data_IF_019074201381
#
_entry.id   IF_019074201381
#
_cell.length_a   1.000
_cell.length_b   1.000
_cell.length_c   1.000
_cell.angle_alpha   90.00
_cell.angle_beta   90.00
_cell.angle_gamma   90.00
#
_symmetry.space_group_name_H-M   'P 1'
#
loop_
_entity.id
_entity.type
_entity.pdbx_description
1 polymer ?
#
# COMPACT_ATOMS: atom_id res chain seq x y z
N UNK A 1 26.67 -37.11 -24.92
CA UNK A 1 25.62 -37.39 -25.65
C UNK A 1 24.55 -38.44 -24.49
N UNK A 2 23.23 -37.70 -24.79
CA UNK A 2 22.36 -38.21 -23.62
C UNK A 2 22.07 -40.16 -23.50
N UNK A 3 21.38 -40.01 -22.17
CA UNK A 3 20.29 -40.28 -22.12
C UNK A 3 19.77 -39.90 -20.35
N UNK A 4 18.33 -39.78 -20.21
CA UNK A 4 17.91 -39.32 -19.08
C UNK A 4 17.58 -40.72 -17.86
N UNK A 5 17.62 -40.45 -16.81
CA UNK A 5 16.90 -41.23 -15.79
C UNK A 5 16.21 -40.18 -15.05
N UNK A 6 14.56 -40.94 -15.23
CA UNK A 6 12.95 -40.22 -14.24
C UNK A 6 13.06 -41.03 -13.50
N UNK A 7 13.43 -40.28 -12.14
CA UNK A 7 13.18 -40.61 -10.41
C UNK A 7 11.87 -40.14 -10.23
N UNK A 8 10.75 -40.99 -10.50
CA UNK A 8 9.46 -40.70 -10.00
C UNK A 8 9.40 -40.26 -8.64
N UNK A 9 8.92 -39.22 -8.43
CA UNK A 9 8.91 -38.85 -6.83
C UNK A 9 7.42 -39.69 -6.93
N UNK A 10 7.16 -40.70 -5.51
CA UNK A 10 6.36 -40.74 -5.07
C UNK A 10 5.85 -40.03 -4.24
N UNK A 11 4.33 -39.61 -4.56
CA UNK A 11 3.34 -38.67 -3.87
C UNK A 11 2.64 -39.65 -3.15
N UNK A 12 2.38 -40.36 -2.94
CA UNK A 12 2.06 -40.79 -1.81
C UNK A 12 2.44 -41.24 0.18
N UNK A 13 3.57 -40.57 0.42
CA UNK A 13 3.79 -40.39 1.41
C UNK A 13 3.16 -39.43 2.37
N UNK A 14 2.06 -39.83 3.35
CA UNK A 14 1.26 -39.34 4.04
C UNK A 14 2.36 -37.76 5.17
N UNK A 15 1.72 -36.91 4.71
CA UNK A 15 2.48 -35.44 5.10
C UNK A 15 2.43 -35.88 6.99
N UNK A 16 3.52 -35.38 7.90
CA UNK A 16 4.06 -35.64 8.80
C UNK A 16 3.06 -34.62 9.80
N UNK A 17 2.48 -34.15 9.14
CA UNK A 17 1.07 -33.20 9.88
C UNK A 17 0.16 -34.14 9.66
N UNK A 18 -0.29 -35.42 9.93
CA UNK A 18 -1.86 -36.15 9.99
C UNK A 18 -2.10 -36.53 11.03
N UNK A 19 -1.93 -35.42 11.96
CA UNK A 19 -2.66 -35.06 13.27
C UNK A 19 -3.92 -35.01 12.85
N UNK A 20 -4.90 -35.93 13.36
CA UNK A 20 -6.44 -36.21 13.33
C UNK A 20 -6.93 -34.91 13.37
N UNK A 21 -7.12 -34.01 12.53
CA UNK A 21 -8.32 -32.90 12.96
C UNK A 21 -9.79 -33.34 13.69
N UNK A 22 -9.76 -32.59 14.43
CA UNK A 22 -11.19 -33.16 15.42
C UNK A 22 -12.37 -32.60 15.35
N UNK A 23 -12.42 -32.33 13.94
CA UNK A 23 -13.57 -31.41 12.74
C UNK A 23 -14.36 -32.38 12.19
N UNK A 24 -15.45 -32.65 12.71
CA UNK A 24 -16.37 -33.37 11.75
C UNK A 24 -16.10 -32.89 10.02
N UNK A 25 -15.68 -33.63 9.10
CA UNK A 25 -14.94 -33.29 7.96
C UNK A 25 -16.53 -32.90 7.33
N UNK A 26 -16.86 -31.81 6.80
CA UNK A 26 -18.02 -31.47 6.39
C UNK A 26 -18.49 -32.40 4.73
N UNK A 27 -19.64 -32.40 4.71
CA UNK A 27 -19.79 -33.37 3.56
C UNK A 27 -19.62 -32.99 2.02
N UNK A 28 -19.23 -31.64 1.91
CA UNK A 28 -18.59 -30.88 0.93
C UNK A 28 -16.74 -31.46 0.95
N UNK A 29 -15.62 -32.06 1.54
CA UNK A 29 -14.69 -32.81 2.00
C UNK A 29 -14.36 -34.42 1.29
N UNK A 30 -15.60 -35.07 1.18
CA UNK A 30 -16.13 -36.04 0.45
C UNK A 30 -16.11 -35.99 -1.17
N UNK A 31 -16.37 -34.40 -1.12
CA UNK A 31 -16.65 -34.55 -2.80
C UNK A 31 -15.70 -34.74 -3.96
N UNK A 32 -14.24 -34.26 -3.24
CA UNK A 32 -13.02 -34.60 -4.09
C UNK A 32 -12.53 -36.21 -4.15
N UNK A 33 -13.27 -36.93 -3.92
CA UNK A 33 -12.54 -38.69 -3.91
C UNK A 33 -13.17 -39.21 -4.55
N UNK A 34 -14.54 -39.34 -5.18
CA UNK A 34 -15.12 -39.65 -6.35
C UNK A 34 -15.12 -39.13 -8.17
N UNK A 35 -15.26 -37.54 -7.74
CA UNK A 35 -15.03 -36.81 -8.53
C UNK A 35 -13.36 -35.68 -8.26
N UNK A 36 -12.28 -36.12 -9.44
CA UNK A 36 -11.49 -35.54 -9.34
C UNK A 36 -11.36 -34.06 -9.62
N UNK A 37 -12.54 -33.85 -11.04
CA UNK A 37 -12.58 -32.83 -11.40
C UNK A 37 -14.43 -32.55 -11.67
N UNK A 38 -14.91 -31.55 -11.39
CA UNK A 38 -16.48 -31.43 -12.07
C UNK A 38 -16.69 -30.43 -13.12
N UNK A 39 -16.72 -30.66 -14.22
CA UNK A 39 -16.70 -29.50 -15.73
C UNK A 39 -17.73 -28.69 -15.65
N UNK A 40 -17.44 -27.13 -15.42
CA UNK A 40 -18.75 -26.16 -15.27
C UNK A 40 -19.94 -26.82 -16.64
N UNK A 41 -19.74 -27.05 -17.04
CA UNK A 41 -20.51 -27.99 -18.18
C UNK A 41 -21.71 -29.21 -17.43
N UNK A 42 -21.42 -29.59 -16.27
CA UNK A 42 -21.57 -30.46 -15.72
C UNK A 42 -22.56 -30.20 -14.52
N UNK A 43 -22.26 -29.06 -13.81
CA UNK A 43 -22.69 -28.14 -13.11
C UNK A 43 -24.38 -27.87 -13.73
N UNK A 44 -25.57 -28.29 -13.24
CA UNK A 44 -26.66 -28.13 -13.97
C UNK A 44 -27.45 -27.14 -14.97
N UNK A 45 -27.37 -28.01 -16.29
CA UNK A 45 -28.26 -27.11 -17.06
C UNK A 45 -29.35 -26.49 -16.37
N UNK A 46 -29.50 -25.27 -15.35
CA UNK A 46 -30.97 -24.93 -15.02
C UNK A 46 -30.68 -23.55 -16.41
N UNK A 47 -31.63 -23.65 -17.16
CA UNK A 47 -31.96 -22.49 -17.88
C UNK A 47 -31.57 -21.16 -17.31
N UNK A 48 -30.69 -20.70 -18.25
CA UNK A 48 -30.33 -18.96 -17.98
C UNK A 48 -30.97 -18.01 -17.95
N UNK A 49 -31.73 -18.13 -16.82
CA UNK A 49 -32.92 -16.44 -16.12
C UNK A 49 -31.91 -15.58 -16.56
N UNK A 50 -32.17 -14.67 -17.96
CA UNK A 50 -31.62 -14.09 -18.28
C UNK A 50 -32.59 -12.70 -16.96
N UNK A 51 -31.32 -12.67 -16.00
CA UNK A 51 -31.75 -11.11 -14.99
C UNK A 51 -32.08 -10.38 -16.18
N UNK A 52 -33.55 -9.64 -15.88
CA UNK A 52 -33.69 -8.40 -16.22
C UNK A 52 -32.01 -7.45 -16.21
N UNK A 53 -32.48 -6.85 -16.76
CA UNK A 53 -30.34 -5.78 -16.97
C UNK A 53 -30.97 -4.56 -16.13
N UNK A 54 -30.25 -4.78 -14.89
CA UNK A 54 -30.17 -4.20 -13.40
C UNK A 54 -30.00 -2.51 -13.94
N UNK A 55 -30.98 -1.68 -13.77
CA UNK A 55 -31.03 -0.06 -13.74
C UNK A 55 -30.15 0.25 -12.19
N UNK A 56 -29.72 -0.92 -11.18
CA UNK A 56 -29.09 0.21 -10.32
C UNK A 56 -30.02 0.58 -9.01
N UNK A 57 -31.29 0.37 -9.34
CA UNK A 57 -32.79 1.23 -8.40
C UNK A 57 -32.42 0.30 -7.10
N UNK A 58 -32.09 -1.00 -7.21
CA UNK A 58 -31.99 -1.74 -5.63
C UNK A 58 -30.84 -1.29 -5.29
N UNK A 59 -29.22 -0.81 -5.32
CA UNK A 59 -28.10 -0.16 -4.70
C UNK A 59 -29.20 1.15 -3.97
N UNK A 60 -29.23 1.83 -4.68
CA UNK A 60 -29.66 2.93 -4.60
C UNK A 60 -30.83 2.80 -2.84
N UNK A 61 -31.93 2.25 -3.24
CA UNK A 61 -32.88 1.86 -2.25
C UNK A 61 -32.27 1.49 -1.23
N UNK A 62 -31.28 0.23 -1.49
CA UNK A 62 -30.54 -0.18 -0.45
C UNK A 62 -29.78 1.11 0.77
N UNK A 63 -29.13 2.07 -0.03
CA UNK A 63 -28.49 3.12 -0.01
C UNK A 63 -29.00 4.28 1.26
N UNK A 64 -29.99 4.57 0.70
CA UNK A 64 -31.29 5.31 1.05
C UNK A 64 -31.59 4.98 2.38
N UNK A 65 -32.12 3.35 2.51
CA UNK A 65 -32.67 2.99 3.38
C UNK A 65 -31.59 2.55 4.93
N UNK A 66 -30.24 2.28 4.11
CA UNK A 66 -29.44 2.65 5.24
C UNK A 66 -28.64 3.94 5.87
N UNK A 67 -28.76 4.83 5.09
CA UNK A 67 -29.19 6.58 5.48
C UNK A 67 -29.49 6.95 6.82
N UNK A 68 -31.26 6.14 5.85
CA UNK A 68 -31.90 6.69 7.07
C UNK A 68 -32.36 6.04 8.47
N UNK A 69 -31.30 4.74 8.71
CA UNK A 69 -31.60 4.07 9.90
C UNK A 69 -30.07 4.47 10.51
N UNK A 70 -29.15 5.58 9.92
CA UNK A 70 -27.87 5.59 10.73
C UNK A 70 -26.61 4.76 10.66
N UNK A 71 -27.03 4.04 9.71
CA UNK A 71 -26.05 2.69 9.78
C UNK A 71 -25.26 2.90 8.63
N UNK A 72 -23.85 3.64 8.94
CA UNK A 72 -22.99 3.73 7.89
C UNK A 72 -21.67 2.93 7.79
N UNK A 73 -21.45 2.07 8.76
CA UNK A 73 -20.24 1.18 8.71
C UNK A 73 -20.71 -0.35 7.99
N UNK A 74 -20.82 -0.37 6.88
CA UNK A 74 -21.09 -1.64 6.43
C UNK A 74 -20.43 -1.75 5.00
N UNK A 75 -19.63 -3.09 4.46
CA UNK A 75 -19.29 -3.06 3.19
C UNK A 75 -19.84 -2.61 2.12
N UNK A 76 -21.06 -2.49 2.04
CA UNK A 76 -22.25 -1.82 0.82
C UNK A 76 -21.88 0.05 1.04
N UNK A 77 -21.97 0.44 2.52
CA UNK A 77 -21.59 1.97 2.55
C UNK A 77 -20.47 2.68 2.52
N UNK A 78 -19.38 1.56 2.72
CA UNK A 78 -17.85 2.23 2.22
C UNK A 78 -17.69 1.91 0.69
N UNK A 79 -18.53 1.31 0.16
CA UNK A 79 -18.45 1.89 -1.27
C UNK A 79 -19.37 2.52 -2.44
N UNK A 80 -20.79 2.55 -1.52
CA UNK A 80 -21.68 3.92 -2.06
C UNK A 80 -21.71 4.92 -1.25
N UNK A 81 -21.51 5.51 -0.17
CA UNK A 81 -21.19 6.49 0.72
C UNK A 81 -20.22 7.23 -0.21
N UNK A 82 -20.91 8.97 -0.50
CA UNK A 82 -20.23 9.81 -1.14
C UNK A 82 -18.57 10.05 -0.92
N UNK A 83 -17.34 10.08 -0.79
CA UNK A 83 -16.05 10.54 -0.18
C UNK A 83 -15.79 11.58 -0.44
N UNK A 84 -15.28 12.27 0.49
CA UNK A 84 -15.15 13.75 0.28
C UNK A 84 -14.40 14.39 1.07
N UNK A 85 -13.00 15.29 0.76
CA UNK A 85 -12.32 15.72 1.46
C UNK A 85 -10.86 15.35 0.88
N UNK A 86 -10.09 14.86 2.22
CA UNK A 86 -8.90 14.00 1.87
C UNK A 86 -9.35 12.66 1.66
N UNK A 87 -10.06 11.74 1.87
CA UNK A 87 -10.23 10.75 1.64
C UNK A 87 -10.81 10.65 -0.32
N UNK A 88 -10.71 11.67 -1.38
CA UNK A 88 -10.60 12.23 -2.72
C UNK A 88 -8.93 11.68 -3.18
N UNK A 89 -8.42 11.73 -2.56
CA UNK A 89 -6.90 12.14 -2.70
C UNK A 89 -6.23 10.95 -2.93
N UNK A 90 -6.68 9.92 -2.70
CA UNK A 90 -6.10 8.33 -3.02
C UNK A 90 -6.27 8.39 -4.38
N UNK A 91 -5.05 7.82 -5.38
CA UNK A 91 -5.32 8.15 -7.00
C UNK A 91 -6.10 7.08 -7.83
N UNK A 92 -6.55 5.84 -6.87
CA UNK A 92 -7.84 5.48 -7.32
C UNK A 92 -9.25 6.24 -7.38
N UNK A 93 -9.53 6.65 -6.49
CA UNK A 93 -10.61 7.96 -6.58
C UNK A 93 -10.05 9.15 -7.64
N UNK A 94 -8.97 9.79 -7.44
CA UNK A 94 -8.90 10.63 -8.59
C UNK A 94 -8.81 10.38 -10.14
N UNK A 95 -8.48 8.58 -10.42
CA UNK A 95 -8.62 8.17 -11.63
C UNK A 95 -9.97 8.21 -11.82
N UNK A 96 -10.54 7.73 -11.37
CA UNK A 96 -12.17 7.36 -11.31
C UNK A 96 -13.42 9.05 -11.61
N UNK A 97 -12.78 10.06 -10.92
CA UNK A 97 -13.19 11.30 -11.29
C UNK A 97 -12.45 11.94 -12.36
N UNK A 98 -11.59 11.48 -12.86
CA UNK A 98 -11.07 12.01 -14.23
C UNK A 98 -11.71 11.44 -15.21
N UNK A 99 -11.74 10.38 -15.31
CA UNK A 99 -12.83 9.37 -15.75
C UNK A 99 -14.12 10.42 -16.27
N UNK A 100 -14.81 10.35 -14.98
CA UNK A 100 -16.05 10.48 -14.84
C UNK A 100 -16.58 12.14 -15.21
N UNK A 101 -15.63 12.81 -15.79
CA UNK A 101 -15.80 14.34 -16.37
C UNK A 101 -16.01 14.73 -17.80
N UNK A 102 -15.65 12.68 -18.48
CA UNK A 102 -16.38 12.62 -20.02
C UNK A 102 -14.39 12.57 -20.95
N UNK A 103 -13.33 13.49 -20.06
CA UNK A 103 -12.16 13.82 -20.79
C UNK A 103 -11.51 12.75 -21.41
N UNK A 104 -10.69 12.31 -22.30
CA UNK A 104 -9.55 11.66 -22.71
C UNK A 104 -8.73 11.46 -21.65
N UNK A 105 -8.91 10.19 -21.42
CA UNK A 105 -8.08 9.44 -20.62
C UNK A 105 -6.30 9.68 -21.09
N UNK A 106 -5.46 11.00 -20.53
CA UNK A 106 -4.01 10.45 -21.34
C UNK A 106 -3.24 10.72 -19.89
N UNK A 107 -2.04 10.51 -19.49
CA UNK A 107 -1.17 10.80 -18.44
C UNK A 107 -0.62 12.33 -18.16
N UNK A 108 -1.26 12.80 -19.12
CA UNK A 108 -0.88 14.69 -18.81
C UNK A 108 -2.20 14.63 -18.42
N UNK A 109 -3.12 14.27 -19.16
CA UNK A 109 -4.55 15.19 -18.88
C UNK A 109 -4.84 14.94 -17.22
N UNK A 110 -4.69 13.46 -16.82
CA UNK A 110 -4.39 12.93 -15.37
C UNK A 110 -3.84 13.85 -14.59
N UNK A 111 -2.60 14.23 -15.09
CA UNK A 111 -1.73 14.98 -13.96
C UNK A 111 -2.20 15.94 -13.78
N UNK A 112 -2.36 17.03 -15.07
CA UNK A 112 -3.20 18.69 -14.69
C UNK A 112 -4.83 18.29 -14.20
N UNK A 113 -5.78 17.07 -14.30
CA UNK A 113 -6.60 16.93 -13.31
C UNK A 113 -6.38 17.01 -12.06
N UNK A 114 -5.47 15.89 -11.68
CA UNK A 114 -4.97 15.65 -10.41
C UNK A 114 -4.59 16.96 -9.59
N UNK A 115 -3.67 17.69 -10.15
CA UNK A 115 -3.17 18.86 -9.72
C UNK A 115 -4.38 19.97 -9.09
N UNK A 116 -5.34 20.28 -9.77
CA UNK A 116 -6.32 20.53 -9.20
C UNK A 116 -6.76 20.22 -8.34
N UNK A 117 -7.19 18.68 -7.65
CA UNK A 117 -7.52 18.54 -6.33
C UNK A 117 -6.54 18.38 -5.37
N UNK A 118 -5.29 18.21 -5.30
CA UNK A 118 -4.41 18.20 -4.59
C UNK A 118 -4.18 20.03 -4.11
N UNK A 119 -4.82 20.69 -3.52
CA UNK A 119 -4.80 21.41 -3.09
C UNK A 119 -4.30 21.88 -1.74
N UNK A 120 -3.35 22.78 -1.38
CA UNK A 120 -2.30 22.83 -0.39
C UNK A 120 -3.34 22.69 0.99
N UNK A 121 -4.17 23.19 1.23
CA UNK A 121 -5.08 22.94 2.94
C UNK A 121 -5.32 21.67 2.09
N UNK A 122 -5.56 21.09 1.44
CA UNK A 122 -6.10 19.27 1.48
C UNK A 122 -5.40 18.60 1.77
N UNK A 123 -4.14 19.08 1.30
CA UNK A 123 -2.97 18.30 1.24
C UNK A 123 -2.01 18.31 2.67
N UNK A 124 -2.14 18.89 3.42
CA UNK A 124 -2.03 19.69 4.67
C UNK A 124 -2.60 19.04 5.61
N UNK A 125 -4.36 18.53 5.61
CA UNK A 125 -5.11 17.78 5.88
C UNK A 125 -4.88 16.28 6.02
N UNK A 126 -4.46 16.09 5.11
CA UNK A 126 -4.36 14.51 4.50
C UNK A 126 -2.90 13.98 5.48
N UNK A 127 -2.07 15.05 5.73
CA UNK A 127 -0.69 14.83 6.75
C UNK A 127 -0.96 14.64 7.49
N UNK A 128 -1.50 15.78 8.42
CA UNK A 128 -2.15 15.50 9.66
C UNK A 128 -3.37 14.35 10.21
N UNK A 129 -4.11 13.97 9.12
CA UNK A 129 -4.86 12.83 9.37
C UNK A 129 -3.71 11.28 8.98
N UNK A 130 -2.92 11.38 8.72
CA UNK A 130 -2.01 10.24 8.51
C UNK A 130 -0.61 10.04 9.80
N UNK A 131 -0.43 11.24 10.53
CA UNK A 131 0.46 10.91 10.93
C UNK A 131 0.87 10.07 11.84
N UNK A 132 -0.06 9.22 12.59
CA UNK A 132 0.27 7.99 13.25
C UNK A 132 1.21 6.76 11.60
N UNK A 133 0.99 7.52 10.27
CA UNK A 133 1.51 6.29 9.56
C UNK A 133 0.82 4.88 9.47
N UNK A 134 1.82 3.95 9.54
CA UNK A 134 1.18 2.64 9.39
C UNK A 134 -0.19 2.29 9.90
N UNK A 135 -0.01 3.00 11.48
CA UNK A 135 -1.42 2.66 12.14
C UNK A 135 -2.91 3.08 11.34
N UNK A 136 -2.55 3.83 10.62
CA UNK A 136 -3.80 4.76 9.53
C UNK A 136 -4.12 4.06 7.83
N UNK A 137 -5.30 3.68 8.04
CA UNK A 137 -5.54 3.42 6.91
C UNK A 137 -5.31 4.43 5.67
N UNK A 138 -5.92 5.39 5.91
CA UNK A 138 -5.41 6.24 4.75
C UNK A 138 -4.60 6.68 4.38
N UNK A 139 -3.29 6.68 4.95
CA UNK A 139 -2.15 5.94 4.70
C UNK A 139 -1.73 5.37 3.95
N UNK A 140 -2.27 4.29 4.01
CA UNK A 140 -1.69 2.99 3.64
C UNK A 140 -2.52 3.23 1.37
N UNK A 141 -3.90 3.64 1.98
CA UNK A 141 -4.72 4.00 0.34
C UNK A 141 -4.01 5.79 -0.54
N UNK A 142 -3.04 6.32 0.65
CA UNK A 142 -2.96 7.35 -0.62
C UNK A 142 -1.22 7.04 -0.95
N UNK A 143 -0.77 6.00 -0.39
CA UNK A 143 0.57 5.77 -0.79
C UNK A 143 -0.06 4.53 -1.98
N UNK A 144 -0.68 3.83 -2.43
CA UNK A 144 -1.50 2.71 -3.02
C UNK A 144 -1.21 3.68 -4.43
N UNK A 145 -0.10 3.25 -5.30
CA UNK A 145 -0.29 3.40 -6.97
C UNK A 145 0.82 4.60 -7.12
N UNK A 146 1.21 5.12 -5.98
CA UNK A 146 2.00 6.50 -5.69
C UNK A 146 3.55 5.89 -5.71
N UNK A 147 4.44 6.61 -6.68
CA UNK A 147 5.41 6.59 -6.13
C UNK A 147 6.48 7.25 -5.10
N UNK A 148 6.33 6.89 -3.80
CA UNK A 148 6.54 6.63 -2.80
C UNK A 148 8.54 7.15 -2.71
N UNK A 149 8.55 7.97 -1.86
CA UNK A 149 10.14 8.36 -1.93
C UNK A 149 11.22 7.17 -1.54
N UNK A 150 10.81 5.91 -0.84
CA UNK A 150 11.63 4.73 -0.59
C UNK A 150 11.59 4.06 -1.82
N UNK A 151 10.86 4.40 -3.12
CA UNK A 151 10.33 3.51 -3.80
C UNK A 151 11.04 4.27 -5.37
N UNK A 152 11.51 5.79 -5.17
CA UNK A 152 11.73 6.53 -6.31
C UNK A 152 12.99 5.90 -7.21
N UNK A 153 13.91 5.51 -6.56
CA UNK A 153 15.23 5.58 -7.11
C UNK A 153 15.20 3.91 -7.62
N UNK A 154 14.22 2.90 -7.02
CA UNK A 154 14.10 1.72 -8.29
C UNK A 154 13.13 2.30 -9.14
N UNK A 155 12.49 2.79 -8.83
CA UNK A 155 11.53 3.24 -9.99
C UNK A 155 12.01 4.01 -11.39
N UNK A 156 13.24 4.89 -10.78
CA UNK A 156 13.77 5.68 -12.04
C UNK A 156 14.54 4.79 -12.73
N UNK A 157 15.67 3.60 -12.28
CA UNK A 157 16.54 3.01 -12.93
C UNK A 157 15.60 1.49 -13.44
N UNK A 158 14.29 1.46 -12.95
CA UNK A 158 13.95 0.06 -13.52
C UNK A 158 13.85 0.00 -15.11
N UNK A 159 14.23 -1.06 -15.33
CA UNK A 159 14.62 -1.00 -17.05
C UNK A 159 13.47 -1.84 -17.52
N UNK A 160 12.72 -2.99 -16.80
CA UNK A 160 11.30 -4.03 -17.02
C UNK A 160 10.22 -3.00 -17.17
N UNK A 161 9.56 -3.63 -17.59
CA UNK A 161 7.99 -2.69 -17.79
C UNK A 161 7.41 -2.72 -16.12
N UNK A 162 7.49 -3.75 -15.98
CA UNK A 162 6.68 -4.14 -14.54
C UNK A 162 7.40 -4.23 -13.21
N UNK A 163 8.66 -4.17 -13.20
CA UNK A 163 9.49 -4.84 -11.78
C UNK A 163 9.41 -3.59 -10.92
N UNK A 164 9.01 -2.87 -10.81
CA UNK A 164 8.73 -1.58 -9.98
C UNK A 164 7.43 -1.57 -9.88
N UNK A 165 6.33 -2.10 -10.58
CA UNK A 165 5.11 -1.55 -10.62
C UNK A 165 4.16 -2.11 -9.33
N UNK A 166 4.76 -3.62 -9.44
CA UNK A 166 4.07 -4.37 -8.47
C UNK A 166 4.23 -4.05 -7.16
N UNK A 167 5.09 -2.99 -6.51
CA UNK A 167 5.82 -2.33 -5.41
C UNK A 167 5.06 -1.47 -5.12
N UNK A 168 4.83 -0.27 -6.62
CA UNK A 168 4.05 0.64 -6.28
C UNK A 168 2.33 0.22 -6.48
N UNK A 169 2.30 -0.79 -6.62
CA UNK A 169 0.67 -1.19 -6.85
C UNK A 169 0.26 -2.01 -5.31
N UNK A 170 1.53 -1.77 -4.33
CA UNK A 170 1.17 -2.32 -3.08
C UNK A 170 1.46 -3.83 -2.27
N UNK A 171 2.46 -4.46 -3.59
CA UNK A 171 3.29 -5.88 -3.27
C UNK A 171 3.61 -5.92 -1.94
N UNK A 172 3.00 -7.06 -0.76
CA UNK A 172 3.38 -6.69 0.22
C UNK A 172 5.19 -7.10 0.28
N UNK A 173 6.10 -6.49 0.78
CA UNK A 173 7.59 -7.19 1.05
C UNK A 173 7.29 -8.09 2.29
N UNK A 174 7.77 -9.13 2.28
CA UNK A 174 8.01 -10.27 3.44
C UNK A 174 9.01 -9.18 4.75
N UNK A 175 8.04 -9.17 6.02
CA UNK A 175 8.58 -8.35 7.17
C UNK A 175 10.00 -9.10 7.63
N UNK A 176 11.30 -8.58 7.54
CA UNK A 176 12.48 -9.54 8.12
C UNK A 176 12.96 -8.52 9.51
N UNK A 177 13.54 -9.59 10.30
CA UNK A 177 14.12 -9.41 11.66
C UNK A 177 14.62 -8.01 11.90
N UNK A 178 15.32 -7.67 10.65
CA UNK A 178 16.49 -6.06 10.35
C UNK A 178 14.88 -5.06 10.54
N UNK A 179 14.31 -5.32 9.77
CA UNK A 179 12.79 -4.38 9.67
C UNK A 179 12.23 -4.24 10.64
N UNK A 180 11.99 -5.55 11.63
CA UNK A 180 11.35 -5.23 12.81
C UNK A 180 11.80 -5.02 14.06
N UNK A 181 13.62 -4.68 14.28
CA UNK A 181 14.21 -4.17 14.86
C UNK A 181 14.35 -2.48 14.51
N UNK A 182 14.44 -1.83 13.22
CA UNK A 182 14.38 -0.64 12.81
C UNK A 182 12.99 -0.01 13.31
N UNK A 183 12.09 -0.46 13.03
CA UNK A 183 10.53 -0.28 13.80
C UNK A 183 10.54 0.16 14.86
N UNK A 184 11.40 -0.50 15.83
CA UNK A 184 11.81 -0.68 17.79
C UNK A 184 12.25 0.15 17.75
N UNK A 185 13.29 0.39 17.34
CA UNK A 185 14.73 1.66 17.36
C UNK A 185 14.70 2.90 17.00
N UNK A 186 13.50 2.89 16.00
CA UNK A 186 13.06 4.39 15.41
C UNK A 186 12.83 5.43 16.52
N UNK A 187 11.46 5.39 17.37
CA UNK A 187 11.42 6.41 18.24
C UNK A 187 12.88 6.58 19.19
N UNK A 188 12.99 5.93 19.97
CA UNK A 188 14.23 5.72 20.80
C UNK A 188 15.29 6.62 19.82
N UNK A 189 15.72 6.27 18.50
CA UNK A 189 16.92 7.29 18.04
C UNK A 189 16.13 8.31 17.69
N UNK A 190 15.06 8.83 16.89
CA UNK A 190 14.37 10.14 17.28
C UNK A 190 14.34 10.96 18.29
N UNK A 191 14.18 10.17 19.68
CA UNK A 191 14.73 11.02 20.72
C UNK A 191 16.02 11.06 20.91
N UNK A 192 17.02 10.76 20.98
CA UNK A 192 18.60 10.70 20.84
C UNK A 192 18.76 12.16 20.31
N UNK A 193 18.34 12.15 18.89
CA UNK A 193 18.65 12.82 17.85
C UNK A 193 18.04 14.16 18.26
N UNK A 194 16.35 14.52 18.97
CA UNK A 194 16.37 15.49 19.33
C UNK A 194 16.68 16.02 20.25
N UNK A 195 17.43 15.09 21.30
CA UNK A 195 18.77 15.76 22.42
C UNK A 195 19.69 16.14 21.96
N UNK A 196 20.56 15.41 21.56
CA UNK A 196 21.80 15.25 20.91
C UNK A 196 22.13 16.81 19.77
N UNK A 197 20.90 17.45 19.27
CA UNK A 197 21.06 18.81 18.26
C UNK A 197 20.23 19.82 19.02
N UNK A 198 19.69 19.45 20.27
CA UNK A 198 18.85 20.57 20.41
C UNK A 198 17.54 21.18 20.19
N UNK A 199 17.11 20.92 19.13
CA UNK A 199 15.93 20.67 18.29
C UNK A 199 14.52 19.87 18.55
N UNK A 200 13.62 20.27 17.88
CA UNK A 200 12.52 19.64 18.11
C UNK A 200 12.15 19.19 16.79
N UNK A 201 12.25 17.30 16.70
CA UNK A 201 11.98 16.40 15.98
C UNK A 201 10.77 15.98 15.58
N UNK A 202 9.43 16.54 14.74
CA UNK A 202 8.28 16.45 14.81
C UNK A 202 8.13 15.01 13.75
N UNK A 203 6.45 14.39 14.37
CA UNK A 203 6.07 13.35 13.90
C UNK A 203 5.66 13.99 12.43
N UNK A 204 5.69 13.72 11.10
CA UNK A 204 4.46 13.46 9.68
C UNK A 204 3.93 12.82 9.17
N UNK A 205 2.78 12.69 8.92
CA UNK A 205 1.84 11.47 7.93
C UNK A 205 2.51 11.86 6.45
N UNK A 206 1.87 11.44 5.65
CA UNK A 206 2.14 11.71 3.88
C UNK A 206 2.15 12.72 3.91
N UNK A 207 3.24 13.46 2.90
CA UNK A 207 3.53 14.23 2.08
C UNK A 207 3.10 14.24 0.74
N UNK A 208 1.57 14.69 0.06
CA UNK A 208 1.52 15.14 -1.55
C UNK A 208 2.01 16.34 -1.76
N UNK A 209 2.52 16.18 -3.03
CA UNK A 209 2.75 17.14 -3.77
C UNK A 209 1.73 17.85 -4.91
N UNK A 210 1.51 18.99 -4.59
CA UNK A 210 0.39 19.78 -5.48
C UNK A 210 0.72 19.75 -7.43
N UNK A 211 1.88 19.70 -7.23
CA UNK A 211 2.64 19.92 -8.88
C UNK A 211 2.82 18.28 -9.36
N UNK A 212 3.33 17.70 -8.52
CA UNK A 212 4.00 16.50 -8.64
C UNK A 212 2.29 15.54 -7.38
N UNK A 213 1.46 15.34 -8.28
CA UNK A 213 0.53 14.09 -7.84
C UNK A 213 1.44 13.09 -8.20
N UNK A 214 0.62 11.40 -7.45
CA UNK A 214 1.82 10.03 -8.20
C UNK A 214 3.27 10.24 -7.60
N UNK A 215 3.71 11.92 -7.43
CA UNK A 215 4.81 11.27 -6.24
C UNK A 215 3.85 11.73 -4.22
N UNK A 216 4.76 11.19 -3.77
CA UNK A 216 4.93 11.25 -1.91
C UNK A 216 5.41 10.67 -1.51
N UNK A 217 5.92 11.37 0.27
CA UNK A 217 6.57 11.27 0.95
C UNK A 217 6.02 10.77 2.35
N UNK A 218 6.66 9.97 3.41
CA UNK A 218 6.21 9.83 4.80
C UNK A 218 7.73 10.04 5.77
N UNK A 219 8.17 11.16 5.97
CA UNK A 219 9.51 11.34 6.35
C UNK A 219 9.37 10.90 7.85
N UNK A 220 10.35 9.82 8.59
CA UNK A 220 10.91 9.64 9.93
C UNK A 220 10.58 10.86 10.76
N UNK A 221 11.09 11.84 10.53
CA UNK A 221 10.70 13.32 11.28
C UNK A 221 11.25 14.43 10.42
N UNK A 222 10.74 15.27 11.13
CA UNK A 222 11.07 17.22 10.01
C UNK A 222 11.45 17.66 11.69
N UNK A 223 12.24 18.60 10.94
CA UNK A 223 12.54 19.86 12.20
C UNK A 223 12.57 20.85 11.35
N UNK A 224 13.02 22.35 12.09
CA UNK A 224 12.58 23.37 11.30
C UNK A 224 13.24 23.44 9.75
N UNK A 225 14.93 23.32 10.22
CA UNK A 225 15.49 23.09 9.24
C UNK A 225 16.24 22.30 8.31
N UNK A 226 15.44 20.60 8.74
CA UNK A 226 16.21 19.66 8.08
C UNK A 226 14.99 18.73 8.05
N UNK A 227 15.39 17.65 7.15
CA UNK A 227 14.00 16.06 7.65
C UNK A 227 14.84 15.17 8.05
N UNK A 228 14.47 14.05 8.67
CA UNK A 228 15.07 13.40 8.96
C UNK A 228 15.07 11.64 8.56
N UNK A 229 15.65 11.35 8.00
CA UNK A 229 15.41 9.84 7.41
C UNK A 229 16.73 9.20 8.90
N UNK A 230 16.16 7.62 9.23
CA UNK A 230 16.26 6.72 10.55
C UNK A 230 17.05 5.43 9.66
N UNK A 231 17.85 5.08 9.88
CA UNK A 231 18.31 3.47 9.23
C UNK A 231 19.35 3.02 10.41
N UNK A 232 18.24 2.06 11.16
CA UNK A 232 19.24 1.13 12.09
C UNK A 232 19.69 -0.20 11.35
N UNK A 233 21.16 0.26 11.30
CA UNK A 233 21.86 -0.80 10.41
C UNK A 233 21.97 -1.88 11.40
N UNK A 234 22.30 -3.48 10.89
CA UNK A 234 22.56 -4.83 11.62
C UNK A 234 23.84 -4.95 12.18
N UNK A 235 24.63 -4.58 11.02
CA UNK A 235 26.28 -4.37 11.11
C UNK A 235 26.56 -3.04 10.23
N UNK A 236 28.20 -3.52 10.26
CA UNK A 236 28.71 -2.24 10.12
C UNK A 236 29.16 -2.24 8.60
N UNK A 237 29.22 -3.80 8.07
CA UNK A 237 29.23 -3.36 6.50
C UNK A 237 28.08 -3.22 5.90
N UNK A 238 26.55 -3.24 6.60
CA UNK A 238 25.46 -2.62 6.20
C UNK A 238 25.24 -1.30 6.08
N UNK A 239 26.20 -0.21 6.42
CA UNK A 239 26.38 1.31 6.74
C UNK A 239 27.03 1.80 5.36
N UNK A 240 27.46 0.99 4.16
CA UNK A 240 28.17 1.32 3.18
C UNK A 240 27.19 2.09 1.75
N UNK A 241 26.14 2.35 1.87
CA UNK A 241 25.10 3.05 1.12
C UNK A 241 24.88 4.28 1.62
N UNK A 242 25.21 5.06 2.60
CA UNK A 242 24.78 6.35 2.93
C UNK A 242 25.44 7.25 4.30
N UNK A 243 25.88 8.21 3.58
CA UNK A 243 26.95 9.07 4.75
C UNK A 243 27.26 9.04 6.10
N UNK A 244 27.99 7.99 6.96
CA UNK A 244 27.98 8.06 8.06
C UNK A 244 28.32 9.44 9.24
N UNK A 245 27.29 9.52 10.11
CA UNK A 245 27.93 9.98 11.09
C UNK A 245 27.61 9.69 12.39
N UNK A 246 29.33 8.98 13.17
CA UNK A 246 29.98 8.78 13.93
C UNK A 246 28.91 7.97 15.73
N UNK A 247 28.92 6.50 15.88
CA UNK A 247 28.87 6.38 17.09
C UNK A 247 28.52 5.35 17.69
N UNK A 248 29.46 4.55 18.51
CA UNK A 248 29.61 2.96 18.87
C UNK A 248 28.34 2.00 19.09
N UNK A 249 26.82 3.19 18.53
CA UNK A 249 26.03 1.88 18.44
C UNK A 249 25.44 2.04 16.48
N UNK A 250 25.61 0.95 16.13
CA UNK A 250 24.99 1.20 14.71
C UNK A 250 23.70 1.82 14.18
N UNK A 251 23.84 3.18 14.16
CA UNK A 251 22.59 4.02 14.09
C UNK A 251 22.84 5.08 13.31
N UNK A 252 22.35 4.82 12.12
CA UNK A 252 22.79 6.35 10.87
C UNK A 252 21.62 6.69 10.85
N UNK A 253 21.76 8.54 11.21
CA UNK A 253 20.94 9.28 10.69
C UNK A 253 21.26 9.64 9.48
N UNK A 254 20.38 9.73 8.20
CA UNK A 254 20.61 10.81 7.35
C UNK A 254 19.74 12.44 7.32
N UNK A 255 20.29 13.25 7.58
CA UNK A 255 19.75 14.82 7.93
C UNK A 255 20.01 15.48 6.49
N UNK A 256 18.78 15.55 5.73
CA UNK A 256 18.95 16.73 4.92
C UNK A 256 18.30 18.07 5.32
N UNK A 257 19.42 18.09 4.98
CA UNK A 257 19.50 19.75 5.43
C UNK A 257 18.57 20.55 4.52
N UNK A 258 17.50 21.08 5.05
CA UNK A 258 17.13 22.23 3.58
C UNK A 258 17.69 23.15 3.19
N UNK A 259 18.71 22.84 2.25
CA UNK A 259 19.06 24.46 1.30
C UNK A 259 18.64 24.03 -0.11
N UNK A 260 17.60 24.76 -0.12
CA UNK A 260 16.70 25.38 -1.49
C UNK A 260 17.01 23.67 -2.74
N UNK A 261 15.97 22.64 -1.96
CA UNK A 261 15.67 21.18 -3.09
C UNK A 261 15.81 21.94 -4.84
N UNK A 262 16.88 22.27 -5.08
CA UNK A 262 16.80 22.34 -6.78
C UNK A 262 16.03 21.32 -8.09
N UNK A 263 15.78 20.57 -6.86
CA UNK A 263 15.28 18.65 -7.87
C UNK A 263 13.96 19.14 -7.93
N UNK A 264 13.24 20.11 -7.64
CA UNK A 264 12.41 20.63 -8.39
C UNK A 264 12.46 22.17 -9.20
N UNK A 265 12.75 21.78 -10.50
CA UNK A 265 12.64 22.47 -12.00
C UNK A 265 12.08 21.98 -12.87
#
# INVERSE_FOLDING_TARGET
>A
MLLPFWHGYSAEDAAVTSTTCYWRKSELSSVGRGLKFMKTSESGKKAVRHLPASDGSAREEFTELYASKGIFDTQLTAYTSPVVGIKELPLHYLHSAHKNTGAVISPSGFNEFAKTQLLPDICQKAEKATCLQADTPLWHELRYGRITASKLNAAAHCHTLDGSLEQILGARVKETEAMKRGTRLEQAVKMALSMKLECKVLDYGFLLDQEFPVFGASPDGVSADFTVEINCPVSSQTEKGEDPVGGDQLIHVVLYIYQDCELCV
#
